data_IF_655393526934
#
_entry.id   IF_655393526934
#
_cell.length_a   1.000
_cell.length_b   1.000
_cell.length_c   1.000
_cell.angle_alpha   90.00
_cell.angle_beta   90.00
_cell.angle_gamma   90.00
#
_symmetry.space_group_name_H-M   'P 1'
#
loop_
_entity.id
_entity.type
_entity.pdbx_description
1 polymer ?
#
# COMPACT_ATOMS: atom_id res chain seq x y z
N UNK A 1 -22.50 9.63 -11.89
CA UNK A 1 -21.05 9.43 -11.73
C UNK A 1 -20.87 9.06 -10.84
N UNK A 2 -20.73 8.26 -9.90
CA UNK A 2 -20.63 8.28 -8.97
C UNK A 2 -18.77 8.23 -8.73
N UNK A 3 -18.63 9.33 -8.30
CA UNK A 3 -16.70 9.44 -8.31
C UNK A 3 -16.29 9.54 -6.99
N UNK A 4 -15.64 7.90 -6.84
CA UNK A 4 -15.35 6.98 -5.85
C UNK A 4 -13.76 7.94 -5.43
N UNK A 5 -13.52 8.31 -4.47
CA UNK A 5 -12.39 9.38 -4.43
C UNK A 5 -11.89 7.92 -3.42
N UNK A 6 -10.62 7.53 -3.76
CA UNK A 6 -9.56 6.90 -3.36
C UNK A 6 -8.78 8.11 -2.87
N UNK A 7 -8.50 8.19 -1.33
CA UNK A 7 -7.65 8.87 -0.60
C UNK A 7 -6.79 8.08 0.16
N UNK A 8 -5.51 8.19 -0.24
CA UNK A 8 -4.17 7.76 0.61
C UNK A 8 -4.36 8.28 2.32
N UNK A 9 -4.04 6.99 2.96
CA UNK A 9 -4.32 7.29 4.37
C UNK A 9 -2.66 7.38 5.06
N UNK A 10 -2.40 7.58 5.61
CA UNK A 10 -0.93 7.88 6.31
C UNK A 10 -1.05 7.39 8.05
N UNK A 11 0.26 6.57 8.17
CA UNK A 11 -0.24 5.93 9.69
C UNK A 11 -0.73 6.45 10.64
N UNK A 12 -0.31 8.11 11.30
CA UNK A 12 -1.00 8.82 11.73
C UNK A 12 -2.08 8.87 11.46
N UNK A 13 -2.85 9.24 10.84
CA UNK A 13 -4.24 9.10 10.01
C UNK A 13 -5.17 7.73 10.36
N UNK A 14 -4.70 6.59 10.63
CA UNK A 14 -5.57 4.97 10.58
C UNK A 14 -6.58 5.31 11.80
N UNK A 15 -5.89 6.64 13.39
CA UNK A 15 -6.40 6.24 14.53
C UNK A 15 -7.85 7.31 14.08
N UNK A 16 -7.68 7.84 13.15
CA UNK A 16 -9.18 8.71 12.55
C UNK A 16 -9.99 8.13 12.08
N UNK A 17 -9.64 6.86 11.36
CA UNK A 17 -10.61 6.02 10.42
C UNK A 17 -11.56 5.67 11.48
N UNK A 18 -12.82 5.27 10.62
CA UNK A 18 -13.96 4.47 11.44
C UNK A 18 -13.40 2.88 11.88
N UNK A 19 -13.94 2.86 12.64
CA UNK A 19 -13.45 1.68 13.06
C UNK A 19 -13.43 0.19 12.54
N UNK A 20 -14.54 -0.07 11.45
CA UNK A 20 -14.44 -0.80 10.50
C UNK A 20 -13.26 -0.86 9.74
N UNK A 21 -12.42 0.19 9.69
CA UNK A 21 -11.06 0.48 8.67
C UNK A 21 -9.75 -0.65 9.26
N UNK A 22 -10.15 -0.46 11.11
CA UNK A 22 -8.88 -1.15 11.82
C UNK A 22 -8.46 -2.37 11.37
N UNK A 23 -9.77 -2.94 11.44
CA UNK A 23 -9.58 -4.80 10.66
C UNK A 23 -8.71 -4.95 10.00
N UNK A 24 -8.73 -4.38 8.96
CA UNK A 24 -8.46 -4.22 7.70
C UNK A 24 -6.69 -3.53 7.76
N UNK A 25 -6.31 -2.63 8.22
CA UNK A 25 -6.00 -1.80 8.01
C UNK A 25 -4.33 -2.47 8.90
N UNK A 26 -4.70 -3.35 10.10
CA UNK A 26 -3.85 -3.95 11.15
C UNK A 26 -2.82 -5.24 10.46
N UNK A 27 -3.58 -5.78 9.97
CA UNK A 27 -3.06 -7.19 9.11
C UNK A 27 -1.76 -7.01 8.19
N UNK A 28 -2.55 -5.27 7.15
CA UNK A 28 -1.90 -4.92 5.87
C UNK A 28 -0.97 -3.80 6.33
N UNK A 29 -0.77 -3.13 7.28
CA UNK A 29 0.56 -2.79 8.10
C UNK A 29 1.45 -3.88 8.21
N UNK A 30 0.99 -4.93 9.30
CA UNK A 30 1.87 -6.26 9.67
C UNK A 30 2.70 -7.09 8.32
N UNK A 31 1.98 -7.28 7.38
CA UNK A 31 2.46 -7.69 6.08
C UNK A 31 3.26 -6.99 5.97
N UNK A 32 3.14 -5.64 5.27
CA UNK A 32 4.09 -4.73 4.80
C UNK A 32 5.07 -4.34 5.56
N UNK A 33 5.31 -4.42 6.98
CA UNK A 33 6.16 -4.49 7.64
C UNK A 33 7.20 -6.00 7.70
N UNK A 34 6.63 -7.03 7.47
CA UNK A 34 7.34 -8.71 7.09
C UNK A 34 7.84 -8.35 6.07
N UNK A 35 7.16 -7.78 5.21
CA UNK A 35 7.61 -7.74 3.41
C UNK A 35 9.05 -6.60 3.39
N UNK A 36 9.38 -5.35 3.88
CA UNK A 36 10.46 -4.87 3.99
C UNK A 36 11.15 -5.23 4.83
N UNK A 37 11.00 -6.15 5.95
CA UNK A 37 12.20 -6.99 6.91
C UNK A 37 12.83 -7.85 6.20
N UNK A 38 11.98 -8.71 4.89
CA UNK A 38 12.27 -9.86 4.45
C UNK A 38 12.63 -9.26 2.74
N UNK A 39 13.02 -8.34 2.60
CA UNK A 39 13.58 -7.40 1.40
C UNK A 39 13.78 -6.27 1.22
N UNK A 40 15.01 -6.22 2.16
CA UNK A 40 15.73 -4.79 2.69
C UNK A 40 16.47 -3.89 1.49
N UNK A 41 16.83 -4.86 0.59
CA UNK A 41 17.47 -4.50 -0.94
C UNK A 41 16.46 -4.41 -2.02
N UNK A 42 15.37 -4.45 -1.99
CA UNK A 42 14.53 -4.48 -3.02
C UNK A 42 14.02 -3.19 -3.29
N UNK A 43 14.37 -1.76 -3.15
CA UNK A 43 14.67 -0.59 -3.47
C UNK A 43 14.30 0.04 -5.08
N UNK A 44 14.55 -0.98 -5.80
CA UNK A 44 14.04 -0.68 -7.32
C UNK A 44 14.15 -1.78 -7.81
N UNK A 45 12.86 -2.26 -7.72
CA UNK A 45 12.71 -4.16 -8.71
C UNK A 45 11.10 -3.18 -9.16
N UNK A 46 10.47 -2.72 -9.24
CA UNK A 46 9.04 -2.21 -9.29
C UNK A 46 8.82 -0.87 -10.73
N UNK A 47 10.05 -0.42 -10.80
CA UNK A 47 10.01 1.09 -11.79
C UNK A 47 10.68 0.74 -12.89
N UNK A 48 10.74 -0.46 -13.47
CA UNK A 48 11.45 -1.26 -14.72
C UNK A 48 10.40 -2.04 -15.24
N UNK A 49 8.97 -1.77 -15.38
CA UNK A 49 8.47 -2.50 -16.11
C UNK A 49 7.91 -0.81 -17.01
N UNK A 50 8.57 0.23 -17.28
CA UNK A 50 8.50 0.65 -18.42
C UNK A 50 8.00 0.10 -19.61
N UNK A 51 7.06 -0.06 -20.39
CA UNK A 51 6.90 -0.19 -21.73
C UNK A 51 7.48 -1.00 -22.45
N UNK A 52 6.63 -2.31 -21.99
CA UNK A 52 7.11 -3.25 -23.61
C UNK A 52 5.85 -3.26 -23.99
N UNK A 53 5.92 -2.51 -25.10
CA UNK A 53 5.03 -2.09 -26.15
C UNK A 53 5.48 -3.68 -27.00
N UNK A 54 4.40 -4.50 -26.99
CA UNK A 54 4.58 -5.67 -27.78
C UNK A 54 4.29 -5.53 -29.45
N UNK A 55 5.12 -6.29 -30.13
CA UNK A 55 4.56 -5.78 -31.51
C UNK A 55 3.21 -6.39 -31.51
#
# INVERSE_FOLDING_TARGET
>A
MDTKKSTQVTAAEVASLPSRWTSVIAPLQADVDHWMDTHPDQEDGCRASARRGAP
#
